data_IF_740045095882
#
_entry.id   IF_740045095882
#
_cell.length_a   1.000
_cell.length_b   1.000
_cell.length_c   1.000
_cell.angle_alpha   90.00
_cell.angle_beta   90.00
_cell.angle_gamma   90.00
#
_symmetry.space_group_name_H-M   'P 1'
#
loop_
_entity.id
_entity.type
_entity.pdbx_description
1 polymer ?
#
# COMPACT_ATOMS: atom_id res chain seq x y z
N UNK A 1 8.86 -0.73 30.79
CA UNK A 1 9.39 -0.87 28.79
C UNK A 1 8.57 -0.22 27.82
N UNK A 2 9.19 1.13 27.74
CA UNK A 2 8.21 1.86 27.01
C UNK A 2 8.42 1.49 25.46
N UNK A 3 7.11 0.86 25.23
CA UNK A 3 7.19 0.47 23.12
C UNK A 3 8.30 1.33 22.70
N UNK A 4 9.16 1.08 21.86
CA UNK A 4 9.41 2.34 20.91
C UNK A 4 8.38 2.28 19.41
N UNK A 5 8.41 3.56 18.66
CA UNK A 5 7.56 3.42 17.51
C UNK A 5 6.15 3.84 17.58
N UNK A 6 5.77 5.10 18.07
CA UNK A 6 4.72 5.81 17.65
C UNK A 6 5.09 6.48 16.36
N UNK A 7 4.05 6.50 15.07
CA UNK A 7 4.08 7.33 14.30
C UNK A 7 3.03 7.80 14.41
N UNK A 8 2.82 9.60 14.25
CA UNK A 8 1.65 10.25 13.61
C UNK A 8 2.37 10.73 12.24
N UNK A 9 1.73 9.83 10.53
CA UNK A 9 1.71 10.86 10.00
C UNK A 9 0.67 11.66 10.10
N UNK A 10 0.66 13.31 10.73
CA UNK A 10 0.00 14.01 10.88
C UNK A 10 -0.84 14.52 9.42
N UNK A 11 -1.67 14.09 9.29
CA UNK A 11 -2.67 14.31 8.08
C UNK A 11 -3.03 13.52 6.83
N UNK A 12 -2.16 12.38 6.72
CA UNK A 12 -2.61 11.29 5.72
C UNK A 12 -3.46 10.11 6.28
N UNK A 13 -4.15 10.08 5.33
CA UNK A 13 -5.14 8.49 6.20
C UNK A 13 -5.68 7.97 4.31
N UNK A 14 -5.44 6.54 4.40
CA UNK A 14 -5.52 5.33 3.20
C UNK A 14 -7.08 5.43 3.59
N UNK A 15 -7.48 6.25 1.81
CA UNK A 15 -9.15 6.21 1.33
C UNK A 15 -9.46 5.12 1.90
N UNK A 16 -11.24 4.86 2.73
CA UNK A 16 -11.60 3.58 3.36
C UNK A 16 -11.73 2.87 1.87
N UNK A 17 -12.09 3.97 0.76
CA UNK A 17 -12.43 3.31 -0.47
C UNK A 17 -11.68 2.32 -1.26
N UNK A 18 -10.40 3.11 -0.79
CA UNK A 18 -9.23 1.84 -1.13
C UNK A 18 -8.54 0.83 -0.41
N UNK A 19 -9.34 0.58 0.81
CA UNK A 19 -9.18 -0.42 1.56
C UNK A 19 -9.81 -1.31 1.54
N UNK A 20 -9.14 -2.91 1.70
CA UNK A 20 -9.84 -4.16 1.88
C UNK A 20 -9.32 -4.69 3.66
N UNK A 21 -10.10 -5.46 3.96
CA UNK A 21 -10.18 -5.90 5.68
C UNK A 21 -9.63 -7.02 5.38
N UNK A 22 -8.46 -7.49 6.19
CA UNK A 22 -8.50 -9.18 6.32
C UNK A 22 -8.67 -9.64 7.19
N UNK A 23 -9.26 -10.42 7.45
CA UNK A 23 -10.11 -11.32 9.00
C UNK A 23 -9.22 -11.96 9.66
N UNK A 24 -9.44 -12.45 10.79
CA UNK A 24 -8.88 -12.41 11.51
C UNK A 24 -8.35 -13.50 11.47
N UNK A 25 -8.86 -14.47 10.35
CA UNK A 25 -8.19 -16.11 10.07
C UNK A 25 -7.24 -15.39 8.96
N UNK A 26 -6.95 -14.47 8.47
CA UNK A 26 -6.54 -14.35 7.31
C UNK A 26 -7.05 -14.31 6.03
N UNK A 27 -8.33 -14.38 5.99
CA UNK A 27 -8.84 -14.59 4.46
C UNK A 27 -9.35 -13.23 4.44
N UNK A 28 -9.29 -12.63 2.75
CA UNK A 28 -9.42 -11.48 2.25
C UNK A 28 -11.42 -11.72 2.23
N UNK A 29 -12.03 -11.03 2.93
CA UNK A 29 -13.52 -11.37 2.30
C UNK A 29 -13.53 -10.50 1.03
N UNK A 30 -14.86 -11.13 0.00
CA UNK A 30 -15.44 -10.50 -0.64
C UNK A 30 -15.65 -9.67 -0.38
N UNK A 31 -15.97 -8.11 -1.16
CA UNK A 31 -16.37 -7.00 -0.92
C UNK A 31 -16.83 -6.73 -2.51
N UNK A 32 -18.33 -6.76 -2.41
CA UNK A 32 -19.06 -6.44 -3.31
C UNK A 32 -19.04 -4.83 -3.52
N UNK A 33 -18.03 -3.74 -3.68
CA UNK A 33 -18.61 -2.47 -3.93
C UNK A 33 -18.64 -1.74 -5.58
N UNK A 34 -19.54 -1.46 -6.27
CA UNK A 34 -19.22 -0.81 -7.13
C UNK A 34 -19.14 -1.22 -8.68
N UNK A 35 -20.15 -2.53 -8.75
CA UNK A 35 -20.12 -2.97 -10.41
C UNK A 35 -18.78 -3.82 -10.97
N UNK A 36 -17.77 -3.78 -9.62
CA UNK A 36 -17.20 -5.29 -9.87
C UNK A 36 -17.64 -6.44 -9.34
N UNK A 37 -18.88 -6.47 -9.31
CA UNK A 37 -19.51 -7.52 -8.40
C UNK A 37 -19.16 -8.93 -9.42
N UNK A 38 -18.26 -9.20 -10.60
CA UNK A 38 -18.30 -10.25 -11.55
C UNK A 38 -17.35 -11.51 -10.73
N UNK A 39 -16.04 -10.96 -9.85
CA UNK A 39 -14.88 -11.83 -9.64
C UNK A 39 -15.63 -12.68 -8.50
N UNK A 40 -16.44 -12.56 -7.55
CA UNK A 40 -16.64 -13.16 -5.71
C UNK A 40 -15.58 -13.26 -5.08
N UNK A 41 -14.20 -11.91 -5.72
CA UNK A 41 -12.74 -11.78 -5.09
C UNK A 41 -12.70 -10.56 -4.47
N UNK A 42 -11.90 -10.30 -3.86
CA UNK A 42 -11.68 -9.16 -2.54
C UNK A 42 -10.84 -7.96 -4.01
N UNK A 43 -11.24 -7.14 -3.72
CA UNK A 43 -11.01 -6.08 -4.77
C UNK A 43 -10.90 -4.46 -4.48
N UNK A 44 -10.24 -3.54 -4.92
CA UNK A 44 -10.34 -1.87 -4.26
C UNK A 44 -10.91 -1.19 -5.58
N UNK A 45 -11.53 -0.28 -5.22
CA UNK A 45 -12.26 0.38 -6.01
C UNK A 45 -11.21 0.84 -6.97
N UNK A 46 -12.12 1.10 -8.41
CA UNK A 46 -11.05 1.47 -9.48
C UNK A 46 -10.13 2.61 -9.39
N UNK A 47 -9.15 2.79 -10.07
CA UNK A 47 -8.37 4.25 -10.10
C UNK A 47 -8.51 4.25 -11.66
N UNK A 48 -8.37 5.54 -12.29
CA UNK A 48 -7.91 6.34 -13.76
C UNK A 48 -6.22 5.78 -13.86
N UNK A 49 -6.53 5.78 -14.80
CA UNK A 49 -4.86 5.07 -15.73
C UNK A 49 -4.08 5.97 -15.10
N UNK A 50 -4.03 7.67 -15.41
CA UNK A 50 -3.46 8.79 -14.57
C UNK A 50 -2.83 8.62 -13.48
N UNK A 51 -3.60 8.12 -12.71
CA UNK A 51 -3.58 8.11 -11.27
C UNK A 51 -2.35 7.49 -10.25
N UNK A 52 -1.47 8.28 -9.67
CA UNK A 52 -0.97 7.37 -8.71
C UNK A 52 -1.57 7.06 -7.62
N UNK A 53 -1.76 6.33 -7.38
CA UNK A 53 -2.93 6.17 -5.90
C UNK A 53 -2.94 5.00 -4.43
N UNK A 54 -2.59 5.76 -3.74
CA UNK A 54 -2.41 4.24 -2.20
C UNK A 54 -3.48 3.76 -2.14
N UNK A 55 -3.25 2.38 -1.67
CA UNK A 55 -4.35 1.28 -1.54
C UNK A 55 -4.07 0.73 -0.07
N UNK A 56 -5.02 -0.03 0.19
CA UNK A 56 -4.22 -0.77 2.01
C UNK A 56 -5.25 -2.06 1.47
N UNK A 57 -4.43 -3.02 2.63
CA UNK A 57 -5.05 -3.66 3.34
C UNK A 57 -4.95 -3.37 4.81
N UNK A 58 -5.98 -3.50 5.36
CA UNK A 58 -6.46 -3.47 7.01
C UNK A 58 -6.15 -4.66 7.81
N UNK A 59 -4.94 -4.55 7.94
CA UNK A 59 -4.47 -6.37 8.66
C UNK A 59 -4.55 -6.29 10.20
N UNK A 60 -5.78 -5.04 10.94
CA UNK A 60 -5.86 -5.28 12.50
C UNK A 60 -6.60 -6.22 13.02
N UNK A 61 -7.20 -6.86 12.54
CA UNK A 61 -8.05 -8.35 12.68
C UNK A 61 -7.20 -9.13 12.79
N UNK A 62 -6.73 -9.49 11.64
CA UNK A 62 -5.45 -10.55 11.82
C UNK A 62 -4.64 -10.75 12.81
N UNK A 63 -3.54 -9.22 12.78
CA UNK A 63 -2.65 -8.90 13.74
C UNK A 63 -3.38 -9.34 15.08
N UNK A 64 -4.44 -8.65 15.33
CA UNK A 64 -5.25 -8.81 16.62
C UNK A 64 -5.17 -10.68 17.06
N UNK A 65 -5.87 -11.03 16.07
CA UNK A 65 -6.04 -12.34 16.60
C UNK A 65 -4.38 -13.46 16.21
N UNK A 66 -3.47 -12.94 16.06
CA UNK A 66 -2.12 -13.46 16.06
C UNK A 66 -1.22 -13.13 17.29
N UNK A 67 -1.63 -11.77 17.92
CA UNK A 67 -1.15 -11.10 18.99
C UNK A 67 0.44 -10.89 18.84
N UNK A 68 0.71 -10.12 17.36
CA UNK A 68 1.90 -9.60 16.59
C UNK A 68 1.72 -8.15 15.96
N UNK A 69 2.60 -7.71 15.41
CA UNK A 69 2.41 -6.34 14.56
C UNK A 69 3.08 -7.19 13.12
N UNK A 70 3.23 -6.27 12.37
CA UNK A 70 3.34 -6.51 11.08
C UNK A 70 4.74 -5.89 10.73
N UNK A 71 5.91 -6.84 10.35
CA UNK A 71 6.92 -6.58 10.09
C UNK A 71 7.66 -6.31 8.24
N UNK A 72 6.58 -6.48 7.65
CA UNK A 72 7.21 -6.27 5.80
C UNK A 72 6.22 -6.69 5.08
N UNK A 73 6.24 -5.73 3.99
CA UNK A 73 4.76 -6.13 3.46
C UNK A 73 5.55 -6.19 1.59
N UNK A 74 5.57 -7.25 1.04
CA UNK A 74 5.74 -6.90 -0.67
C UNK A 74 4.65 -7.41 -1.03
N UNK A 75 4.73 -6.11 -2.65
CA UNK A 75 3.59 -6.32 -3.58
C UNK A 75 4.13 -6.51 -4.90
N UNK A 76 3.41 -6.84 -5.74
CA UNK A 76 3.66 -6.68 -7.46
C UNK A 76 1.79 -6.85 -7.57
N UNK A 77 2.64 -6.52 -9.66
CA UNK A 77 1.10 -6.93 -10.20
C UNK A 77 1.54 -8.11 -10.88
N UNK A 78 0.81 -9.51 -10.17
CA UNK A 78 0.95 -10.85 -10.59
C UNK A 78 -0.01 -11.57 -12.05
N UNK A 79 -0.57 -10.26 -12.66
CA UNK A 79 -1.25 -11.07 -13.70
C UNK A 79 -1.81 -9.55 -14.46
N UNK A 80 -1.79 -9.38 -15.92
CA UNK A 80 -1.83 -8.09 -16.64
C UNK A 80 -1.23 -7.83 -18.05
N UNK A 81 -0.82 -6.73 -18.50
CA UNK A 81 -0.43 -6.28 -19.84
C UNK A 81 1.06 -5.39 -19.30
N UNK A 82 1.44 -5.24 -18.05
CA UNK A 82 2.45 -4.90 -17.54
C UNK A 82 2.12 -3.22 -17.48
N UNK A 83 1.18 -2.55 -18.14
CA UNK A 83 1.08 -1.18 -17.57
C UNK A 83 0.68 -0.61 -16.44
N UNK A 84 0.19 -1.40 -15.39
CA UNK A 84 0.07 -1.14 -13.95
C UNK A 84 1.55 -1.85 -13.29
N UNK A 85 1.61 -0.72 -12.58
CA UNK A 85 3.07 -1.15 -12.10
C UNK A 85 2.86 -0.65 -10.24
N UNK A 86 3.46 -1.55 -9.19
CA UNK A 86 3.30 -0.94 -7.74
C UNK A 86 4.75 -0.06 -7.71
N UNK A 87 4.17 1.20 -7.21
CA UNK A 87 5.32 1.87 -7.36
C UNK A 87 6.65 1.86 -6.79
N UNK A 88 7.64 2.55 -6.95
CA UNK A 88 8.95 2.41 -6.86
C UNK A 88 9.00 1.22 -5.61
N UNK A 89 10.37 0.61 -5.51
CA UNK A 89 10.65 -0.19 -4.24
C UNK A 89 11.02 1.12 -2.86
N UNK A 90 9.94 0.35 -2.05
CA UNK A 90 10.30 1.35 -0.31
C UNK A 90 8.78 2.41 -0.73
N UNK A 91 7.98 2.19 -1.82
CA UNK A 91 6.94 2.92 -2.06
C UNK A 91 6.15 1.61 -1.62
N UNK A 92 5.81 0.70 -1.00
CA UNK A 92 4.82 0.03 0.12
C UNK A 92 5.43 0.16 1.55
N UNK A 93 4.55 0.64 2.50
CA UNK A 93 4.49 0.63 3.94
C UNK A 93 3.53 0.27 4.77
N UNK A 94 4.17 0.42 6.24
CA UNK A 94 3.32 0.24 7.06
C UNK A 94 2.69 0.88 7.75
N UNK A 95 1.26 1.70 7.47
CA UNK A 95 0.81 2.68 8.12
C UNK A 95 0.34 1.99 10.00
N UNK A 96 0.79 2.78 11.21
CA UNK A 96 -0.14 2.58 11.87
C UNK A 96 -0.81 3.85 12.46
N UNK A 97 -2.04 4.05 12.46
CA UNK A 97 -3.35 5.20 12.98
C UNK A 97 -3.07 4.96 14.71
N UNK A 98 -2.23 5.93 15.23
CA UNK A 98 -2.39 5.83 16.31
C UNK A 98 -3.56 6.61 16.99
N UNK A 99 -4.71 6.95 16.09
CA UNK A 99 -5.63 7.64 16.87
C UNK A 99 -6.84 6.09 16.44
N UNK A 100 -6.58 5.37 16.17
CA UNK A 100 -7.74 4.31 16.50
C UNK A 100 -7.15 2.89 16.74
N UNK A 101 -5.91 2.84 16.44
CA UNK A 101 -4.75 1.92 16.62
C UNK A 101 -4.86 0.83 15.10
N UNK A 102 -5.34 0.94 14.27
CA UNK A 102 -5.35 0.19 12.81
C UNK A 102 -3.81 0.37 12.44
N UNK A 103 -3.79 -0.74 11.95
CA UNK A 103 -1.91 -1.30 10.83
C UNK A 103 -2.76 -1.59 9.75
N UNK A 104 -2.40 -0.84 8.51
CA UNK A 104 -2.36 -1.07 7.60
C UNK A 104 -1.18 -1.30 6.42
N UNK A 105 -1.48 -2.04 5.41
CA UNK A 105 -0.12 -2.47 4.94
C UNK A 105 -0.90 -1.41 3.19
N UNK A 106 0.39 -0.69 3.25
CA UNK A 106 -0.41 0.27 1.99
C UNK A 106 0.70 0.03 1.19
N UNK A 107 -0.21 -0.27 -0.31
CA UNK A 107 0.68 -0.01 -2.08
C UNK A 107 0.64 0.98 -2.76
N UNK A 108 1.46 1.68 -3.03
CA UNK A 108 1.05 2.86 -4.34
C UNK A 108 1.20 2.11 -5.60
N UNK A 109 0.24 2.03 -6.35
CA UNK A 109 -0.28 1.79 -7.80
C UNK A 109 -0.18 3.47 -8.75
N UNK A 110 0.46 2.66 -10.00
CA UNK A 110 0.47 4.22 -10.94
C UNK A 110 0.31 3.05 -12.21
N UNK A 111 -0.42 4.23 -13.08
CA UNK A 111 -0.12 3.52 -14.71
C UNK A 111 -1.89 2.28 -14.60
N UNK A 112 -1.55 1.53 -15.89
CA UNK A 112 -2.69 0.63 -16.23
C UNK A 112 -3.32 0.42 -17.18
N UNK A 113 -3.21 -0.27 -18.12
CA UNK A 113 -4.74 -0.14 -19.35
C UNK A 113 -6.50 0.35 -19.10
N UNK A 114 -6.75 1.33 -19.74
CA UNK A 114 -7.96 1.72 -19.51
C UNK A 114 -9.49 0.17 -19.46
N UNK A 115 -10.14 0.28 -18.85
CA UNK A 115 -11.43 -1.32 -18.81
C UNK A 115 -10.33 -2.37 -18.65
N UNK A 116 -9.06 -2.11 -17.81
CA UNK A 116 -8.47 -3.51 -17.11
C UNK A 116 -8.91 -4.05 -16.00
N UNK A 117 -8.86 -5.18 -15.85
CA UNK A 117 -8.66 -5.74 -14.22
C UNK A 117 -6.79 -6.20 -14.23
N UNK A 118 -6.62 -6.03 -13.41
CA UNK A 118 -5.45 -6.65 -12.49
C UNK A 118 -5.46 -7.22 -11.25
N UNK A 119 -4.47 -8.16 -11.38
CA UNK A 119 -3.98 -8.91 -9.70
C UNK A 119 -3.09 -8.33 -9.24
N UNK A 120 -2.84 -7.98 -8.36
CA UNK A 120 -2.09 -7.25 -7.42
C UNK A 120 -1.96 -8.76 -6.34
N UNK A 121 -1.22 -9.11 -5.98
CA UNK A 121 -0.31 -9.98 -4.86
C UNK A 121 0.41 -9.41 -4.11
N UNK A 122 -0.17 -9.53 -2.97
CA UNK A 122 0.47 -8.63 -1.45
C UNK A 122 1.22 -10.11 -0.55
N UNK A 123 2.34 -9.66 -0.28
CA UNK A 123 2.81 -10.93 0.97
C UNK A 123 3.30 -9.67 2.35
N UNK A 124 2.40 -10.60 3.00
CA UNK A 124 2.43 -9.94 4.54
C UNK A 124 2.89 -10.55 5.72
N UNK A 125 4.44 -10.32 6.39
CA UNK A 125 4.86 -11.16 7.06
C UNK A 125 4.46 -10.28 8.25
N UNK A 126 4.75 -10.82 9.37
CA UNK A 126 4.94 -10.49 10.56
C UNK A 126 5.75 -10.54 11.68
N UNK A 127 6.43 -10.09 12.38
CA UNK A 127 7.56 -10.19 13.79
C UNK A 127 7.98 -11.70 14.13
N UNK A 128 6.96 -12.21 14.40
CA UNK A 128 6.57 -13.84 15.02
C UNK A 128 6.74 -14.80 13.53
N UNK A 129 7.29 -14.59 12.38
CA UNK A 129 7.49 -14.99 10.92
C UNK A 129 6.28 -15.36 10.26
N UNK A 130 4.91 -15.44 11.09
CA UNK A 130 3.71 -15.74 10.29
C UNK A 130 3.62 -14.58 9.06
N UNK A 131 2.93 -15.25 7.78
CA UNK A 131 3.23 -14.90 6.82
C UNK A 131 1.78 -15.21 5.84
N UNK A 132 1.27 -14.16 5.13
CA UNK A 132 0.03 -14.62 4.44
C UNK A 132 -0.02 -13.77 2.72
N UNK A 133 0.19 -14.92 1.80
CA UNK A 133 -0.24 -14.48 0.61
C UNK A 133 -1.64 -14.18 0.34
N UNK A 134 -1.69 -12.76 -0.22
CA UNK A 134 -3.14 -12.74 -0.93
C UNK A 134 -3.12 -11.86 -2.05
N UNK A 135 -4.13 -12.13 -3.01
CA UNK A 135 -4.13 -11.40 -3.87
C UNK A 135 -6.00 -10.64 -3.86
N UNK A 136 -5.52 -9.03 -4.76
CA UNK A 136 -6.15 -8.00 -4.52
C UNK A 136 -6.43 -7.62 -5.99
N UNK A 137 -7.72 -7.89 -6.94
CA UNK A 137 -7.83 -7.17 -7.76
C UNK A 137 -8.20 -5.94 -7.75
N UNK A 138 -7.67 -4.55 -8.96
CA UNK A 138 -7.18 -3.83 -9.32
C UNK A 138 -7.93 -3.41 -10.85
N UNK A 139 -9.19 -2.58 -10.23
CA UNK A 139 -9.65 -2.20 -11.74
C UNK A 139 -8.98 -1.17 -12.68
N UNK A 140 -9.06 -0.80 -13.51
CA UNK A 140 -8.50 0.59 -13.92
C UNK A 140 -10.47 1.38 -14.70
N UNK A 141 -10.34 1.97 -14.60
CA UNK A 141 -11.90 2.52 -15.11
C UNK A 141 -11.74 3.42 -16.55
N UNK A 142 -12.88 3.01 -17.60
CA UNK A 142 -12.38 3.13 -18.89
C UNK A 142 -12.70 5.36 -19.18
N UNK A 143 -12.60 5.85 -18.05
CA UNK A 143 -12.99 7.16 -17.76
C UNK A 143 -12.05 8.25 -18.70
N UNK A 144 -10.72 7.57 -18.50
CA UNK A 144 -9.43 8.14 -19.30
C UNK A 144 -8.37 7.19 -19.90
N UNK A 145 -8.11 7.91 -21.16
CA UNK A 145 -6.86 7.24 -22.08
C UNK A 145 -5.58 6.67 -21.28
N UNK A 146 -5.32 5.71 -21.50
CA UNK A 146 -3.82 4.83 -21.39
C UNK A 146 -2.76 6.03 -20.66
N UNK A 147 -2.68 5.87 -19.73
CA UNK A 147 -1.51 6.86 -19.46
C UNK A 147 -0.55 5.69 -18.63
N UNK A 148 1.13 6.01 -18.79
CA UNK A 148 2.07 5.59 -17.99
C UNK A 148 2.04 6.16 -16.54
N UNK A 149 2.43 5.09 -15.60
CA UNK A 149 2.80 5.70 -14.18
C UNK A 149 3.56 6.92 -13.86
N UNK A 150 3.05 7.97 -13.24
CA UNK A 150 3.48 9.30 -12.95
C UNK A 150 5.03 8.96 -12.19
N UNK A 151 6.25 10.11 -12.43
CA UNK A 151 7.42 9.68 -11.79
C UNK A 151 6.63 10.16 -10.30
N UNK A 152 7.42 9.23 -9.45
CA UNK A 152 7.64 9.35 -8.01
C UNK A 152 8.88 10.66 -7.71
N UNK A 153 8.40 11.12 -6.75
CA UNK A 153 10.29 11.69 -5.74
C UNK A 153 10.62 10.58 -5.74
N UNK A 154 12.00 11.52 -5.84
CA UNK A 154 13.53 10.62 -6.02
C UNK A 154 14.11 11.82 -5.46
N UNK A 155 15.34 11.46 -4.75
CA UNK A 155 16.57 11.77 -4.77
C UNK A 155 17.39 12.13 -5.97
N UNK A 156 18.31 12.93 -6.23
CA UNK A 156 19.41 12.69 -7.36
C UNK A 156 20.16 11.97 -8.08
N UNK A 157 20.08 10.52 -7.63
CA UNK A 157 20.72 9.20 -7.61
C UNK A 157 19.51 8.13 -7.81
N UNK A 158 18.32 9.19 -8.18
CA UNK A 158 17.11 8.09 -8.76
C UNK A 158 16.69 7.43 -7.73
N UNK A 159 16.93 7.60 -6.18
CA UNK A 159 16.49 6.88 -5.18
C UNK A 159 14.99 7.40 -4.41
N UNK A 160 13.97 6.48 -4.98
CA UNK A 160 12.49 6.97 -4.55
C UNK A 160 12.54 7.35 -3.50
N UNK A 161 12.13 8.26 -2.86
CA UNK A 161 11.65 9.53 -1.51
C UNK A 161 9.92 8.87 -1.47
N UNK A 162 10.00 7.57 -0.75
CA UNK A 162 8.12 6.64 -0.50
C UNK A 162 7.55 8.11 0.54
N UNK A 163 6.66 8.09 0.71
CA UNK A 163 5.70 8.98 1.75
C UNK A 163 5.61 8.98 2.86
N UNK A 164 6.39 7.77 3.43
CA UNK A 164 7.21 8.11 5.16
C UNK A 164 8.35 8.05 4.82
N UNK A 165 9.00 8.47 4.62
CA UNK A 165 10.35 9.09 4.21
C UNK A 165 10.30 10.86 5.66
N UNK A 166 11.49 10.40 6.40
CA UNK A 166 11.32 11.40 7.78
C UNK A 166 12.36 12.78 7.03
N UNK A 167 11.03 13.55 7.77
CA UNK A 167 11.42 14.92 7.22
C UNK A 167 11.83 16.31 7.88
N UNK A 168 12.93 16.82 8.15
CA UNK A 168 13.26 17.87 9.06
C UNK A 168 12.07 19.13 8.86
N UNK A 169 11.63 19.57 10.13
CA UNK A 169 10.48 20.83 10.47
C UNK A 169 10.62 21.37 9.51
N UNK A 170 11.75 22.07 9.50
CA UNK A 170 11.52 23.32 9.12
C UNK A 170 11.51 23.41 7.24
N UNK A 171 12.45 22.38 6.52
CA UNK A 171 12.94 22.12 5.35
C UNK A 171 12.70 21.73 4.39
N UNK A 172 11.56 20.90 5.00
CA UNK A 172 11.16 19.26 4.86
C UNK A 172 12.44 18.35 3.74
N UNK A 173 13.48 18.49 4.42
CA UNK A 173 14.53 17.18 3.65
C UNK A 173 14.75 16.47 4.44
N UNK A 174 14.68 15.16 3.70
CA UNK A 174 15.01 14.13 3.79
C UNK A 174 15.90 13.48 4.48
N UNK A 175 16.00 12.75 5.37
CA UNK A 175 16.76 12.73 6.01
C UNK A 175 17.52 11.37 5.54
N UNK A 176 18.47 11.06 5.44
CA UNK A 176 19.35 9.63 4.96
C UNK A 176 20.12 8.87 5.71
N UNK A 177 19.76 7.78 5.94
CA UNK A 177 21.12 6.99 6.78
C UNK A 177 22.28 7.19 6.10
N UNK A 178 23.58 6.67 6.73
CA UNK A 178 24.96 6.53 6.29
C UNK A 178 24.81 6.00 4.67
N UNK A 179 24.64 4.89 3.95
CA UNK A 179 24.32 4.56 3.08
C UNK A 179 23.68 5.37 2.39
N UNK A 180 23.05 6.39 2.23
CA UNK A 180 22.43 7.46 1.19
C UNK A 180 20.97 7.30 1.51
N UNK A 181 20.09 6.33 1.91
CA UNK A 181 18.72 6.03 1.66
C UNK A 181 18.00 6.98 2.62
N UNK A 182 17.08 7.28 2.28
CA UNK A 182 15.77 7.85 3.10
C UNK A 182 15.31 7.08 4.52
N UNK A 183 15.88 7.61 5.39
CA UNK A 183 15.15 6.88 6.81
C UNK A 183 13.89 6.96 6.92
N UNK A 184 13.11 5.84 6.93
CA UNK A 184 11.42 5.60 7.49
C UNK A 184 11.15 5.92 8.70
N UNK A 185 9.82 6.11 8.78
CA UNK A 185 8.86 6.42 9.70
C UNK A 185 8.44 4.77 9.47
N UNK A 186 8.24 4.17 10.60
CA UNK A 186 8.14 2.82 10.98
C UNK A 186 6.72 2.54 11.87
#
# INVERSE_FOLDING_TARGET
>A
MTAPNNLPFSGWAVSPQRTVTLAGNGSLPCVCSDGVSAYGAPAWSAKASADNLDYAIDCTAWLRAGGDTLASVQAWVSDGDGALVVLSPGWSSIMRDAGNGRVYAVIWLGGGTPSSLYSVEIVLTTLSGRQITASVYMPVNALSGGADANSVPGLSDGTPIPPNAMQTPVDSEILLDDSGRPLLIA
#
